data_IF_355877873671
#
_entry.id   IF_355877873671
#
_cell.length_a   1.000
_cell.length_b   1.000
_cell.length_c   1.000
_cell.angle_alpha   90.00
_cell.angle_beta   90.00
_cell.angle_gamma   90.00
#
_symmetry.space_group_name_H-M   'P 1'
#
loop_
_entity.id
_entity.type
_entity.pdbx_description
1 polymer ?
#
# COMPACT_ATOMS: atom_id res chain seq x y z
N UNK A 1 7.83 77.85 -15.08
CA UNK A 1 7.36 76.66 -15.45
C UNK A 1 8.39 75.07 -14.56
N UNK A 2 7.49 74.98 -13.93
CA UNK A 2 8.45 73.71 -12.71
C UNK A 2 7.58 72.20 -13.30
N UNK A 3 8.43 71.13 -13.73
CA UNK A 3 8.02 69.95 -13.97
C UNK A 3 8.03 69.05 -12.73
N UNK A 4 7.05 69.21 -11.92
CA UNK A 4 7.01 67.96 -10.68
C UNK A 4 6.58 66.43 -11.12
N UNK A 5 7.97 66.01 -11.41
CA UNK A 5 8.00 64.18 -11.78
C UNK A 5 7.81 63.28 -10.59
N UNK A 6 6.36 62.49 -10.89
CA UNK A 6 6.00 62.08 -9.83
C UNK A 6 6.58 60.44 -10.09
N UNK A 7 7.59 59.98 -8.98
CA UNK A 7 8.34 58.59 -9.17
C UNK A 7 6.84 57.38 -8.41
N UNK A 8 6.31 56.65 -9.73
CA UNK A 8 5.87 55.30 -8.79
C UNK A 8 6.37 53.98 -8.53
N UNK A 9 6.40 53.80 -6.80
CA UNK A 9 7.21 52.77 -6.67
C UNK A 9 6.61 51.84 -6.91
N UNK A 10 7.06 50.53 -7.61
CA UNK A 10 5.93 49.30 -7.70
C UNK A 10 6.62 48.67 -6.93
N UNK A 11 5.92 48.18 -5.40
CA UNK A 11 6.00 47.52 -4.44
C UNK A 11 6.09 46.01 -4.80
N UNK A 12 7.22 45.29 -5.02
CA UNK A 12 6.66 43.74 -5.23
C UNK A 12 6.34 43.23 -4.06
N UNK A 13 5.25 42.50 -4.15
CA UNK A 13 5.24 41.62 -3.20
C UNK A 13 5.90 39.81 -3.47
N UNK A 14 7.10 39.63 -3.16
CA UNK A 14 7.38 38.25 -2.75
C UNK A 14 6.85 37.52 -1.91
N UNK A 15 5.69 37.02 -2.44
CA UNK A 15 4.36 35.96 -1.81
C UNK A 15 5.44 34.64 -1.51
N UNK A 16 6.08 34.37 -0.81
CA UNK A 16 6.58 33.16 0.07
C UNK A 16 5.84 31.62 -0.34
N UNK A 17 5.73 31.44 -1.39
CA UNK A 17 5.24 29.76 -1.65
C UNK A 17 6.06 28.91 -0.65
N UNK A 18 5.23 28.42 0.58
CA UNK A 18 5.48 27.34 1.17
C UNK A 18 5.41 26.31 0.52
N UNK A 19 7.05 25.96 0.29
CA UNK A 19 6.45 24.36 -0.17
C UNK A 19 6.40 23.51 1.01
N UNK A 20 4.79 23.43 1.10
CA UNK A 20 4.42 22.16 1.52
C UNK A 20 5.33 20.68 0.70
N UNK A 21 6.05 19.74 1.25
CA UNK A 21 6.94 18.61 0.91
C UNK A 21 5.36 18.26 -0.04
N UNK A 22 5.73 17.73 -1.96
CA UNK A 22 4.85 17.12 -2.07
C UNK A 22 4.52 15.97 -1.65
N UNK A 23 2.95 15.40 -2.18
CA UNK A 23 2.93 14.08 -1.41
C UNK A 23 3.39 13.50 -2.42
N UNK A 24 4.48 12.38 -2.13
CA UNK A 24 5.20 11.18 -2.89
C UNK A 24 4.51 10.26 -3.07
N UNK A 25 3.36 9.65 -2.19
CA UNK A 25 2.73 8.78 -2.64
C UNK A 25 1.67 8.92 -2.65
N UNK A 26 1.03 7.87 -3.81
CA UNK A 26 -0.56 7.96 -4.29
C UNK A 26 -1.20 6.37 -3.78
N UNK A 27 -2.71 6.18 -3.35
CA UNK A 27 -2.82 5.61 -3.41
C UNK A 27 -4.29 5.03 -4.47
N UNK A 28 -4.18 4.16 -4.97
CA UNK A 28 -5.43 4.23 -6.20
C UNK A 28 -5.80 2.94 -5.78
N UNK A 29 -7.46 3.02 -5.54
CA UNK A 29 -8.64 1.58 -5.14
C UNK A 29 -8.89 1.50 -6.83
N UNK A 30 -8.85 -0.27 -6.31
CA UNK A 30 -9.44 -0.80 -7.84
C UNK A 30 -10.46 -2.06 -7.73
N UNK A 31 -11.13 -2.48 -8.66
CA UNK A 31 -12.21 -3.57 -8.11
C UNK A 31 -11.00 -4.69 -8.17
N UNK A 32 -10.33 -5.13 -7.81
CA UNK A 32 -9.09 -5.94 -7.38
C UNK A 32 -8.62 -6.20 -6.44
N UNK A 33 -8.44 -4.78 -6.10
CA UNK A 33 -7.18 -4.20 -4.96
C UNK A 33 -7.32 -2.78 -4.87
N UNK A 34 -5.75 -2.24 -4.59
CA UNK A 34 -5.32 -1.08 -4.56
C UNK A 34 -3.84 -0.88 -5.10
N UNK A 35 -3.77 0.24 -6.04
CA UNK A 35 -2.04 0.30 -6.39
C UNK A 35 -1.35 1.57 -5.22
N UNK A 36 -0.27 1.22 -4.83
CA UNK A 36 0.44 2.29 -4.69
C UNK A 36 1.90 2.94 -5.35
N UNK A 37 1.97 3.74 -5.45
CA UNK A 37 2.97 4.54 -6.06
C UNK A 37 3.75 5.42 -5.22
N UNK A 38 4.89 5.76 -5.46
CA UNK A 38 5.54 6.25 -5.21
C UNK A 38 6.50 7.07 -6.19
N UNK A 39 6.37 8.65 -6.11
CA UNK A 39 6.82 9.40 -7.33
C UNK A 39 6.08 9.34 -8.76
N UNK A 40 5.14 8.90 -8.61
CA UNK A 40 4.40 8.17 -9.77
C UNK A 40 4.75 7.12 -10.18
N UNK A 41 5.50 6.01 -9.28
CA UNK A 41 5.66 4.90 -10.20
C UNK A 41 5.27 4.02 -8.98
N UNK A 42 5.09 2.46 -9.34
CA UNK A 42 4.61 1.47 -8.93
C UNK A 42 6.00 0.96 -7.90
N UNK A 43 4.93 1.36 -6.93
CA UNK A 43 5.65 0.69 -5.46
C UNK A 43 5.23 -0.68 -5.48
N UNK A 44 3.52 -1.52 -5.07
CA UNK A 44 3.15 -2.75 -5.32
C UNK A 44 1.68 -2.46 -5.63
N UNK A 45 0.95 -3.31 -5.40
CA UNK A 45 -0.09 -3.70 -5.59
C UNK A 45 -0.78 -4.31 -4.61
N UNK A 46 -2.01 -4.39 -3.70
CA UNK A 46 -2.40 -4.99 -2.71
C UNK A 46 -3.25 -5.42 -3.85
N UNK A 47 -3.40 -6.79 -3.90
CA UNK A 47 -4.88 -7.91 -4.33
C UNK A 47 -5.35 -8.83 -3.52
N UNK A 48 -6.25 -8.19 -3.51
CA UNK A 48 -7.45 -8.65 -2.34
C UNK A 48 -7.82 -10.34 -2.27
N UNK A 49 -7.68 -11.09 -3.52
CA UNK A 49 -7.49 -12.13 -3.82
C UNK A 49 -6.80 -12.85 -4.79
N UNK A 50 -4.88 -13.54 -4.14
CA UNK A 50 -4.44 -14.50 -5.02
C UNK A 50 -4.39 -15.97 -4.22
N UNK A 51 -5.16 -16.73 -5.10
CA UNK A 51 -4.87 -18.13 -4.89
C UNK A 51 -6.19 -18.14 -3.25
N UNK A 52 -5.72 -18.19 -1.97
CA UNK A 52 -6.74 -18.07 -0.83
C UNK A 52 -6.68 -16.89 -0.13
N UNK A 53 -6.09 -15.72 -0.37
CA UNK A 53 -5.57 -15.02 0.41
C UNK A 53 -5.17 -13.44 -0.21
N UNK A 54 -5.41 -12.68 0.36
CA UNK A 54 -4.80 -10.66 0.10
C UNK A 54 -2.89 -11.19 -0.29
N UNK A 55 -2.84 -10.69 -0.84
CA UNK A 55 -1.31 -10.34 -1.19
C UNK A 55 -0.96 -9.20 -1.42
N UNK A 56 0.87 -8.77 -1.54
CA UNK A 56 1.29 -7.33 -1.96
C UNK A 56 2.40 -7.97 -3.42
N UNK A 57 1.92 -7.79 -4.37
CA UNK A 57 2.64 -7.95 -5.63
C UNK A 57 2.00 -7.47 -7.00
N UNK A 58 3.52 -6.90 -7.58
CA UNK A 58 4.98 -6.98 -7.07
C UNK A 58 5.31 -5.77 -6.03
N UNK A 59 6.47 -6.29 -5.12
CA UNK A 59 6.76 -5.17 -4.70
C UNK A 59 8.04 -4.61 -5.15
N UNK A 60 8.15 -3.47 -5.36
CA UNK A 60 9.14 -3.10 -5.74
C UNK A 60 10.65 -2.44 -5.32
N UNK A 61 11.74 -2.53 -5.14
CA UNK A 61 12.74 -2.03 -4.78
C UNK A 61 13.46 -0.69 -4.77
N UNK A 62 14.37 -0.14 -4.07
CA UNK A 62 14.42 1.51 -4.54
C UNK A 62 15.07 1.43 -5.78
N UNK A 63 15.97 0.13 -6.36
CA UNK A 63 16.41 0.45 -8.10
C UNK A 63 15.20 -0.16 -9.46
N UNK A 64 14.58 0.07 -8.62
CA UNK A 64 13.15 -0.81 -9.32
C UNK A 64 12.93 -2.00 -9.65
N UNK A 65 13.70 -2.87 -9.61
CA UNK A 65 13.48 -3.79 -9.08
C UNK A 65 12.68 -4.72 -8.49
N UNK A 66 11.96 -5.60 -9.03
CA UNK A 66 11.30 -6.50 -8.04
C UNK A 66 11.90 -7.30 -7.29
N UNK A 67 11.32 -7.08 -5.82
CA UNK A 67 12.17 -7.93 -4.72
C UNK A 67 11.86 -9.21 -4.15
N UNK A 68 10.17 -9.25 -4.55
CA UNK A 68 9.50 -10.27 -4.18
C UNK A 68 9.48 -11.72 -5.26
N UNK A 69 9.32 -13.20 -4.53
CA UNK A 69 9.28 -14.06 -5.59
C UNK A 69 8.05 -13.67 -6.81
N UNK A 70 8.38 -14.07 -8.00
CA UNK A 70 6.68 -13.97 -8.74
C UNK A 70 6.15 -15.63 -8.39
N UNK A 71 4.66 -14.66 -8.68
CA UNK A 71 3.42 -15.44 -8.22
C UNK A 71 3.49 -17.10 -9.09
N UNK A 72 3.32 -17.79 -8.30
CA UNK A 72 2.87 -19.52 -8.64
C UNK A 72 4.06 -19.80 -9.58
N UNK A 73 5.35 -19.73 -9.59
CA UNK A 73 6.62 -20.52 -10.60
C UNK A 73 7.37 -21.11 -8.73
N UNK A 74 7.90 -22.40 -9.64
CA UNK A 74 9.16 -23.25 -8.57
C UNK A 74 8.78 -23.96 -7.99
N UNK A 75 9.35 -24.61 -6.99
CA UNK A 75 8.78 -25.61 -6.36
C UNK A 75 7.75 -25.51 -5.21
N UNK A 76 8.08 -23.76 -4.56
CA UNK A 76 6.65 -23.60 -3.90
C UNK A 76 5.88 -22.59 -4.18
N UNK A 77 4.79 -23.24 -4.86
CA UNK A 77 3.92 -22.47 -6.02
C UNK A 77 2.54 -21.49 -4.86
N UNK A 78 2.87 -21.50 -3.32
CA UNK A 78 2.10 -21.22 -2.44
C UNK A 78 3.04 -20.01 -1.88
N UNK A 79 4.13 -19.95 -2.28
CA UNK A 79 5.09 -18.48 -2.13
C UNK A 79 4.88 -17.04 -2.72
N UNK A 80 3.69 -16.81 -2.57
CA UNK A 80 2.91 -15.36 -3.49
C UNK A 80 3.56 -14.42 -3.17
N UNK A 81 4.85 -13.92 -2.90
CA UNK A 81 5.37 -12.24 -3.09
C UNK A 81 5.48 -12.16 -1.83
N UNK A 82 4.60 -10.93 -1.04
CA UNK A 82 4.41 -10.67 0.26
C UNK A 82 3.32 -10.87 0.55
N UNK A 83 3.00 -12.25 1.41
CA UNK A 83 1.51 -12.31 2.31
C UNK A 83 1.14 -12.67 3.73
N UNK A 84 0.37 -13.19 4.42
CA UNK A 84 0.48 -13.26 5.47
C UNK A 84 -0.43 -14.18 5.77
N UNK A 85 0.01 -15.09 6.55
CA UNK A 85 -0.96 -16.47 7.16
C UNK A 85 -0.58 -17.68 8.19
N UNK A 86 -1.28 -18.07 8.61
CA UNK A 86 -1.20 -19.49 9.75
C UNK A 86 -1.21 -21.04 9.24
N UNK A 87 -0.12 -21.57 9.05
CA UNK A 87 -0.71 -23.05 8.54
C UNK A 87 -2.09 -24.01 9.53
N UNK A 88 -2.05 -23.45 10.76
CA UNK A 88 -3.35 -24.08 11.22
C UNK A 88 -4.12 -22.77 12.44
N UNK A 89 -5.22 -22.45 12.12
CA UNK A 89 -6.01 -21.78 13.00
C UNK A 89 -7.19 -22.42 12.99
N UNK A 90 -7.60 -23.19 14.18
CA UNK A 90 -8.91 -23.96 14.69
C UNK A 90 -8.78 -25.09 13.86
N UNK A 91 -8.00 -25.54 13.25
CA UNK A 91 -8.05 -26.73 12.51
C UNK A 91 -7.89 -26.94 10.56
N UNK A 92 -8.36 -25.31 10.70
CA UNK A 92 -8.20 -25.09 9.13
C UNK A 92 -6.75 -24.67 9.05
N UNK A 93 -6.24 -25.49 7.77
CA UNK A 93 -4.57 -24.49 6.91
C UNK A 93 -4.91 -23.49 6.20
N UNK A 94 -4.00 -22.57 6.66
CA UNK A 94 -4.41 -21.27 5.62
C UNK A 94 -3.30 -20.72 4.96
N UNK A 95 -2.23 -21.96 5.02
CA UNK A 95 -0.89 -21.97 4.38
C UNK A 95 -1.08 -22.43 2.80
N UNK A 96 -1.38 -23.36 2.66
CA UNK A 96 -1.78 -24.50 1.85
C UNK A 96 -3.02 -24.28 1.01
N UNK A 97 -3.68 -25.16 1.64
CA UNK A 97 -5.22 -25.18 0.92
C UNK A 97 -6.04 -25.47 2.61
N UNK A 98 -7.52 -25.34 1.89
CA UNK A 98 -8.09 -25.76 3.34
C UNK A 98 -9.17 -24.39 4.26
N UNK A 99 -8.11 -23.01 4.01
CA UNK A 99 -8.96 -22.13 4.18
C UNK A 99 -8.66 -21.01 2.89
N UNK A 100 -9.74 -20.16 3.78
CA UNK A 100 -9.57 -18.74 2.69
C UNK A 100 -9.58 -17.51 3.83
N UNK A 101 -8.54 -16.80 3.51
CA UNK A 101 -8.68 -14.97 4.13
C UNK A 101 -9.41 -14.07 2.85
N UNK A 102 -10.56 -14.07 3.37
CA UNK A 102 -11.45 -12.61 2.52
C UNK A 102 -11.47 -11.53 2.29
N UNK A 103 -10.92 -10.66 1.58
CA UNK A 103 -10.87 -9.88 2.11
C UNK A 103 -12.12 -8.80 2.10
N UNK A 104 -12.39 -7.69 3.35
CA UNK A 104 -13.60 -7.51 3.58
C UNK A 104 -14.01 -6.07 2.90
N UNK A 105 -13.23 -5.28 3.34
CA UNK A 105 -12.89 -3.61 2.94
C UNK A 105 -11.64 -2.67 3.26
N UNK A 106 -11.53 -1.76 2.61
CA UNK A 106 -10.82 -0.91 3.13
C UNK A 106 -11.32 -0.13 4.23
N UNK A 107 -10.73 -0.04 5.30
CA UNK A 107 -11.02 1.10 6.52
C UNK A 107 -10.56 2.79 5.92
N UNK A 108 -9.39 2.37 5.09
CA UNK A 108 -8.02 3.52 5.19
C UNK A 108 -7.31 2.95 3.84
N UNK A 109 -7.29 4.05 3.07
CA UNK A 109 -6.62 3.74 1.41
C UNK A 109 -6.65 5.62 1.05
N UNK A 110 -5.06 5.86 1.60
CA UNK A 110 -4.42 7.04 1.70
C UNK A 110 -3.17 7.39 1.29
N UNK A 111 -2.64 8.41 0.60
CA UNK A 111 -1.46 8.69 0.21
C UNK A 111 -1.27 9.44 0.93
N UNK A 112 0.19 10.56 0.64
CA UNK A 112 1.03 11.59 0.89
C UNK A 112 2.70 11.53 1.28
N UNK A 113 3.34 12.23 2.33
CA UNK A 113 4.48 11.66 2.72
C UNK A 113 4.76 10.18 2.76
N UNK A 114 3.71 9.63 3.44
CA UNK A 114 3.37 8.28 3.26
C UNK A 114 2.39 7.54 2.73
N UNK A 115 2.20 6.05 1.98
CA UNK A 115 0.78 5.67 2.07
C UNK A 115 0.60 4.54 3.02
N UNK A 116 -0.77 4.36 3.19
CA UNK A 116 -1.52 3.57 4.82
C UNK A 116 -2.77 2.82 3.51
N UNK A 117 -2.61 1.52 3.96
CA UNK A 117 -3.95 1.11 3.56
C UNK A 117 -4.28 0.16 4.82
N UNK A 118 -5.26 0.30 5.35
CA UNK A 118 -6.32 -0.51 6.30
C UNK A 118 -7.13 -1.13 5.86
N UNK A 119 -7.20 -2.84 5.75
CA UNK A 119 -7.88 -3.35 5.94
C UNK A 119 -8.67 -4.26 6.80
N UNK A 120 -9.76 -5.11 6.52
CA UNK A 120 -10.16 -5.84 6.97
C UNK A 120 -10.67 -7.27 6.37
N UNK A 121 -9.88 -8.41 7.11
CA UNK A 121 -10.53 -9.63 5.91
C UNK A 121 -11.29 -10.70 7.41
N UNK A 122 -11.57 -11.63 6.48
CA UNK A 122 -12.47 -12.89 7.30
C UNK A 122 -11.62 -13.84 7.14
N UNK A 123 -11.43 -14.96 7.93
CA UNK A 123 -10.97 -15.99 8.01
C UNK A 123 -11.62 -16.81 8.13
N UNK A 124 -11.91 -17.64 6.77
CA UNK A 124 -13.43 -18.89 6.86
C UNK A 124 -12.31 -20.40 6.91
N UNK A 125 -12.55 -21.29 6.99
CA UNK A 125 -12.95 -22.62 6.96
C UNK A 125 -13.33 -22.80 4.92
N UNK A 126 -12.98 -24.00 4.98
CA UNK A 126 -13.58 -24.58 3.70
C UNK A 126 -14.59 -24.77 3.36
N UNK A 127 -15.88 -24.94 4.69
CA UNK A 127 -17.26 -24.79 4.23
C UNK A 127 -18.05 -23.50 4.57
N UNK A 128 -16.90 -22.42 4.62
CA UNK A 128 -17.36 -20.74 4.65
C UNK A 128 -17.37 -20.64 6.09
N UNK A 129 -17.63 -21.64 6.91
CA UNK A 129 -17.70 -20.75 8.38
C UNK A 129 -16.27 -19.88 8.47
N UNK A 130 -16.42 -18.12 9.05
CA UNK A 130 -15.90 -17.38 10.20
C UNK A 130 -15.07 -18.03 10.96
N UNK A 131 -13.94 -18.45 11.08
CA UNK A 131 -12.82 -18.69 12.28
C UNK A 131 -12.45 -17.07 13.11
N UNK A 132 -12.23 -16.24 12.39
CA UNK A 132 -11.89 -14.86 12.76
C UNK A 132 -12.16 -14.25 12.05
N UNK A 133 -11.47 -12.64 12.45
CA UNK A 133 -11.38 -11.69 11.73
C UNK A 133 -9.60 -10.57 11.94
N UNK A 134 -9.56 -10.31 11.03
CA UNK A 134 -8.23 -9.49 10.92
C UNK A 134 -8.47 -8.39 10.55
N UNK A 135 -7.97 -7.15 11.34
CA UNK A 135 -7.64 -5.57 10.89
C UNK A 135 -6.36 -6.04 10.52
N UNK A 136 -5.76 -5.46 9.31
CA UNK A 136 -4.29 -5.22 8.86
C UNK A 136 -4.31 -3.77 8.35
N UNK A 137 -2.88 -2.94 9.39
CA UNK A 137 -2.51 -1.67 8.32
C UNK A 137 -1.40 -2.35 7.98
N UNK A 138 -0.77 -1.07 6.73
CA UNK A 138 -0.09 -1.25 6.22
C UNK A 138 0.73 0.43 5.94
N UNK A 139 1.89 0.78 6.44
CA UNK A 139 2.07 1.42 6.04
C UNK A 139 3.61 1.60 5.00
N UNK A 140 3.33 2.36 3.94
CA UNK A 140 4.70 2.21 3.13
C UNK A 140 4.93 3.88 3.31
N UNK A 141 6.52 3.51 2.94
CA UNK A 141 7.25 4.49 3.12
C UNK A 141 9.14 4.21 2.46
N UNK A 142 9.63 5.62 2.31
CA UNK A 142 10.59 4.95 1.90
C UNK A 142 11.98 6.66 1.76
N UNK A 143 13.47 6.70 1.89
CA UNK A 143 13.72 7.37 1.13
C UNK A 143 14.68 7.15 0.08
N UNK A 144 15.96 8.22 -0.02
CA UNK A 144 16.57 7.60 -1.06
C UNK A 144 17.09 6.28 -1.67
N UNK A 145 17.56 5.66 -0.36
CA UNK A 145 18.11 4.60 -0.27
C UNK A 145 17.12 3.44 -0.16
N UNK A 146 16.29 3.20 0.81
CA UNK A 146 15.30 2.11 1.50
C UNK A 146 14.00 2.83 1.14
N UNK A 147 13.00 1.68 0.71
CA UNK A 147 11.31 1.42 0.60
C UNK A 147 11.06 0.20 2.13
N UNK A 148 10.47 0.68 2.74
CA UNK A 148 9.51 -0.14 3.43
C UNK A 148 8.21 -0.68 3.68
N UNK A 149 8.05 -1.25 4.44
CA UNK A 149 6.37 -1.55 4.59
C UNK A 149 6.07 -1.68 6.29
N UNK A 150 5.76 -1.20 6.81
CA UNK A 150 5.66 -1.50 8.24
C UNK A 150 3.95 -1.93 8.25
N UNK A 151 3.75 -3.10 9.07
CA UNK A 151 2.56 -4.28 8.94
C UNK A 151 2.28 -4.53 10.75
N UNK A 152 0.87 -4.13 10.76
CA UNK A 152 0.34 -4.42 12.05
C UNK A 152 -0.83 -5.05 11.66
N UNK A 153 -0.97 -6.17 12.59
CA UNK A 153 -2.12 -7.46 12.43
C UNK A 153 -2.48 -7.68 13.77
N UNK A 154 -4.19 -7.03 13.51
CA UNK A 154 -4.98 -7.86 15.17
C UNK A 154 -5.95 -8.48 14.43
N UNK A 155 -6.24 -9.55 15.10
CA UNK A 155 -6.93 -10.91 14.67
C UNK A 155 -7.62 -10.94 15.95
#
# INVERSE_FOLDING_TARGET
>A
MRRTSFFTAVLLLAGATSLVGADRFTVEKTDDGAIVKLDGKLFTRYQKLFQNKPILHPVIGPTGKEMTRPLGEGDHVHHSSFWFTHGNVNGTDFWHKGGRIEHKDFLVASGGKTATLKTISAWKDDGGKVLGEESRVMVFDANDKARWIDVDIVF
#
